data_IF_287091997960
#
_entry.id   IF_287091997960
#
_cell.length_a   1.000
_cell.length_b   1.000
_cell.length_c   1.000
_cell.angle_alpha   90.00
_cell.angle_beta   90.00
_cell.angle_gamma   90.00
#
_symmetry.space_group_name_H-M   'P 1'
#
loop_
_entity.id
_entity.type
_entity.pdbx_description
1 polymer ?
#
# COMPACT_ATOMS: atom_id res chain seq x y z
N UNK A 1 -7.08 17.47 15.26
CA UNK A 1 -7.81 16.32 14.03
C UNK A 1 -7.47 16.66 13.07
N UNK A 2 -7.74 18.22 12.28
CA UNK A 2 -7.78 18.16 10.90
C UNK A 2 -6.30 18.07 10.25
N UNK A 3 -5.07 18.72 11.21
CA UNK A 3 -3.81 18.54 10.71
C UNK A 3 -3.12 17.20 10.58
N UNK A 4 -3.80 15.90 11.34
CA UNK A 4 -3.52 14.71 11.15
C UNK A 4 -4.27 14.44 10.13
N UNK A 5 -5.23 14.49 9.40
CA UNK A 5 -6.26 14.44 8.56
C UNK A 5 -5.20 14.41 6.88
N UNK A 6 -4.89 16.00 7.38
CA UNK A 6 -3.78 16.47 6.01
C UNK A 6 -2.55 15.33 6.00
N UNK A 7 -1.91 15.26 7.04
CA UNK A 7 -0.96 14.43 6.93
C UNK A 7 -0.83 12.61 6.74
N UNK A 8 -2.45 12.67 6.40
CA UNK A 8 -2.45 11.29 5.98
C UNK A 8 -3.06 11.36 4.72
N UNK A 9 -3.91 12.55 4.13
CA UNK A 9 -3.86 12.70 2.71
C UNK A 9 -2.48 12.74 2.21
N UNK A 10 -1.54 13.45 2.56
CA UNK A 10 0.01 13.46 1.86
C UNK A 10 0.35 12.05 1.98
N UNK A 11 0.34 11.38 3.41
CA UNK A 11 1.22 9.88 3.20
C UNK A 11 0.51 9.07 2.03
N UNK A 12 -0.84 8.93 1.69
CA UNK A 12 -1.96 8.18 0.93
C UNK A 12 -0.96 8.99 -0.41
N UNK A 13 -1.21 10.23 -0.81
CA UNK A 13 -0.63 10.67 -2.08
C UNK A 13 0.91 9.71 -2.36
N UNK A 14 2.19 10.26 -1.21
CA UNK A 14 3.28 9.48 -1.39
C UNK A 14 3.15 8.33 -1.43
N UNK A 15 2.42 7.16 -1.11
CA UNK A 15 2.60 5.46 -1.16
C UNK A 15 2.06 5.87 -3.02
N UNK A 16 0.94 6.15 -2.92
CA UNK A 16 0.32 5.80 -4.23
C UNK A 16 0.92 6.61 -5.04
N UNK A 17 2.20 7.17 -5.16
CA UNK A 17 2.91 8.18 -6.17
C UNK A 17 4.08 6.80 -6.38
N UNK A 18 4.66 6.32 -5.28
CA UNK A 18 5.74 5.41 -5.00
C UNK A 18 5.04 4.12 -5.76
N UNK A 19 4.25 3.72 -5.27
CA UNK A 19 3.45 2.31 -6.13
C UNK A 19 3.38 3.00 -7.69
N UNK A 20 3.16 3.69 -8.34
CA UNK A 20 3.00 3.83 -9.60
C UNK A 20 4.08 3.95 -10.26
N UNK A 21 5.14 4.68 -9.59
CA UNK A 21 6.78 4.42 -10.06
C UNK A 21 7.15 3.05 -10.01
N UNK A 22 6.78 2.02 -9.34
CA UNK A 22 7.26 1.30 -9.11
C UNK A 22 6.03 -0.07 -10.03
N UNK A 23 4.83 0.51 -10.42
CA UNK A 23 4.13 -0.23 -11.22
C UNK A 23 4.41 0.02 -12.61
N UNK A 24 5.16 1.25 -13.12
CA UNK A 24 5.77 1.98 -14.45
C UNK A 24 6.97 0.96 -14.61
N UNK A 25 8.09 1.03 -13.43
CA UNK A 25 9.15 0.29 -13.82
C UNK A 25 9.57 -1.19 -14.80
N UNK A 26 8.03 -2.02 -14.67
CA UNK A 26 8.08 -3.53 -14.80
C UNK A 26 8.94 -3.78 -13.89
N UNK A 27 9.05 -3.45 -12.74
CA UNK A 27 9.50 -4.64 -11.78
C UNK A 27 8.78 -5.06 -10.53
N UNK A 28 7.68 -4.97 -10.58
CA UNK A 28 6.68 -5.40 -10.06
C UNK A 28 6.22 -4.48 -8.73
N UNK A 29 4.93 -4.34 -8.14
CA UNK A 29 4.26 -4.10 -6.60
C UNK A 29 3.95 -4.90 -5.51
N UNK A 30 3.46 -4.67 -4.59
CA UNK A 30 3.40 -5.22 -3.63
C UNK A 30 2.01 -6.12 -3.85
N UNK A 31 2.31 -7.25 -2.98
CA UNK A 31 1.19 -8.48 -3.61
C UNK A 31 -0.21 -7.64 -3.53
N UNK A 32 -0.47 -7.09 -2.35
CA UNK A 32 -2.39 -6.66 -2.54
C UNK A 32 -2.68 -5.62 -3.67
N UNK A 33 -1.89 -4.78 -4.03
CA UNK A 33 -1.91 -4.15 -5.20
C UNK A 33 -1.53 -4.50 -6.63
N UNK A 34 -0.95 -5.48 -6.60
CA UNK A 34 -0.59 -6.57 -7.89
C UNK A 34 -1.88 -7.23 -8.13
N UNK A 35 -2.68 -7.63 -6.74
CA UNK A 35 -3.86 -8.39 -7.13
C UNK A 35 -4.72 -7.32 -7.61
N UNK A 36 -5.04 -6.08 -7.15
CA UNK A 36 -5.86 -5.31 -7.70
C UNK A 36 -5.89 -4.98 -8.75
N UNK A 37 -4.76 -4.69 -9.43
CA UNK A 37 -4.54 -4.49 -10.85
C UNK A 37 -4.65 -5.35 -11.26
N UNK A 38 -4.24 -6.48 -11.53
CA UNK A 38 -4.56 -7.68 -12.11
C UNK A 38 -6.70 -8.45 -12.37
N UNK A 39 -7.00 -7.86 -11.28
CA UNK A 39 -8.49 -8.37 -10.81
C UNK A 39 -9.18 -7.41 -12.11
N UNK A 40 -8.52 -5.71 -11.83
CA UNK A 40 -9.63 -4.64 -12.29
C UNK A 40 -9.64 -5.09 -13.82
N UNK A 41 -7.88 -5.18 -14.24
CA UNK A 41 -8.17 -5.67 -15.46
C UNK A 41 -8.84 -6.57 -15.93
N UNK A 42 -8.59 -7.51 -15.55
CA UNK A 42 -9.60 -9.36 -16.12
C UNK A 42 -11.47 -8.71 -15.82
N UNK A 43 -11.60 -7.65 -14.71
CA UNK A 43 -13.25 -7.76 -14.96
C UNK A 43 -13.42 -6.55 -15.29
N UNK A 44 -12.47 -5.89 -16.35
CA UNK A 44 -12.79 -4.69 -17.32
C UNK A 44 -13.47 -3.42 -16.33
N UNK A 45 -13.15 -3.21 -15.13
CA UNK A 45 -13.57 -2.22 -14.11
C UNK A 45 -12.52 -1.46 -13.83
N UNK A 46 -12.51 0.15 -13.25
CA UNK A 46 -11.32 0.73 -12.81
C UNK A 46 -10.54 0.42 -11.43
N UNK A 47 -9.11 0.40 -11.44
CA UNK A 47 -8.37 0.11 -10.74
C UNK A 47 -9.34 0.64 -9.35
N UNK A 48 -9.62 1.85 -9.29
CA UNK A 48 -9.81 2.68 -7.87
C UNK A 48 -11.34 2.35 -7.35
N UNK A 49 -12.17 1.82 -8.39
CA UNK A 49 -12.88 1.01 -7.44
C UNK A 49 -12.99 -0.24 -7.42
N UNK A 50 -12.17 -1.31 -7.78
CA UNK A 50 -12.17 -2.67 -7.57
C UNK A 50 -10.80 -2.47 -6.27
N UNK A 51 -10.48 -1.58 -6.30
CA UNK A 51 -9.66 -1.26 -4.46
C UNK A 51 -10.48 -1.08 -3.83
N UNK A 52 -11.39 -0.22 -3.81
CA UNK A 52 -12.31 0.51 -2.81
C UNK A 52 -13.19 -0.90 -2.74
N UNK A 53 -13.86 -1.29 -3.36
CA UNK A 53 -14.24 -2.81 -2.89
C UNK A 53 -13.56 -3.51 -2.38
N UNK A 54 -12.48 -4.09 -2.29
CA UNK A 54 -11.78 -4.76 -1.90
C UNK A 54 -11.03 -4.65 -0.75
N UNK A 55 -11.21 -3.22 -0.49
CA UNK A 55 -10.53 -2.89 0.99
C UNK A 55 -12.03 -2.63 1.70
N UNK A 56 -13.42 -2.21 1.15
CA UNK A 56 -14.61 -2.47 2.19
C UNK A 56 -14.34 -3.30 2.52
N UNK A 57 -14.33 -4.70 1.61
CA UNK A 57 -14.81 -5.62 2.04
C UNK A 57 -14.08 -6.62 3.24
N UNK A 58 -12.43 -6.50 3.36
CA UNK A 58 -11.70 -6.54 4.38
C UNK A 58 -11.92 -5.87 5.31
N UNK A 59 -12.73 -4.37 5.31
CA UNK A 59 -12.75 -3.53 6.85
C UNK A 59 -14.17 -4.43 7.52
N UNK A 60 -14.78 -4.64 6.18
CA UNK A 60 -15.98 -5.33 7.03
C UNK A 60 -15.86 -7.20 7.40
N UNK A 61 -14.87 -7.69 7.38
CA UNK A 61 -14.07 -8.74 7.64
C UNK A 61 -13.76 -8.28 9.55
N UNK A 62 -13.08 -7.35 9.10
CA UNK A 62 -12.43 -6.77 10.56
C UNK A 62 -13.30 -6.27 11.57
N UNK A 63 -14.16 -5.85 11.30
CA UNK A 63 -15.50 -4.88 11.98
C UNK A 63 -15.82 -6.34 12.96
N UNK A 64 -15.90 -7.59 11.91
CA UNK A 64 -16.38 -8.92 12.97
C UNK A 64 -15.40 -9.68 13.70
N UNK A 65 -14.31 -9.34 13.43
CA UNK A 65 -13.15 -9.85 14.20
C UNK A 65 -12.51 -8.95 15.09
N UNK A 66 -11.84 -7.48 14.59
CA UNK A 66 -11.55 -6.93 15.99
C UNK A 66 -11.60 -5.51 15.28
N UNK A 67 -12.87 -4.98 15.66
CA UNK A 67 -12.95 -3.53 15.53
C UNK A 67 -11.87 -2.42 15.97
N UNK A 68 -10.98 -2.67 17.24
CA UNK A 68 -9.93 -1.54 17.28
C UNK A 68 -9.23 -1.16 16.31
N UNK A 69 -8.96 -2.24 14.89
CA UNK A 69 -7.83 -1.70 14.15
C UNK A 69 -8.23 -0.94 12.97
N UNK A 70 -9.53 -0.83 13.37
CA UNK A 70 -10.57 -0.11 12.39
C UNK A 70 -10.84 1.23 13.07
N UNK A 71 -10.58 3.13 12.06
CA UNK A 71 -11.09 4.13 12.74
C UNK A 71 -11.32 4.88 11.67
N UNK A 72 -11.65 6.25 12.23
CA UNK A 72 -11.74 7.44 11.05
C UNK A 72 -11.06 7.75 9.77
N UNK A 73 -9.58 7.30 10.96
CA UNK A 73 -8.49 7.31 9.43
C UNK A 73 -8.24 6.49 8.60
N UNK A 74 -9.18 5.14 8.95
CA UNK A 74 -9.06 4.06 8.05
C UNK A 74 -9.85 4.11 6.63
N UNK A 75 -10.74 5.10 6.69
CA UNK A 75 -11.52 5.79 6.13
C UNK A 75 -10.95 6.12 4.77
N UNK A 76 -10.13 7.58 4.88
CA UNK A 76 -9.75 8.14 3.76
C UNK A 76 -8.45 7.01 2.75
N UNK A 77 -7.64 6.46 3.90
CA UNK A 77 -6.72 5.41 2.63
C UNK A 77 -7.77 4.36 1.89
N UNK A 78 -8.58 4.07 2.37
CA UNK A 78 -9.58 2.67 1.62
C UNK A 78 -10.51 3.19 0.69
N UNK A 79 -11.33 4.66 0.57
CA UNK A 79 -11.57 5.41 -0.49
C UNK A 79 -10.54 5.78 -1.28
N UNK A 80 -9.58 6.30 -0.71
CA UNK A 80 -8.81 7.59 -1.57
C UNK A 80 -7.48 6.73 -1.92
N UNK A 81 -7.35 6.04 -1.90
CA UNK A 81 -5.60 5.61 -2.26
C UNK A 81 -5.81 4.73 -3.67
N UNK A 82 -6.82 4.27 -3.91
CA UNK A 82 -7.19 3.17 -5.40
C UNK A 82 -7.49 4.51 -6.70
N UNK A 83 -8.52 5.36 -6.08
CA UNK A 83 -8.58 6.69 -7.27
C UNK A 83 -7.27 7.29 -7.50
N UNK A 84 -6.29 7.96 -6.66
CA UNK A 84 -5.36 8.47 -6.57
C UNK A 84 -4.41 7.38 -7.39
N UNK A 85 -4.01 6.29 -6.74
CA UNK A 85 -3.04 4.90 -7.82
C UNK A 85 -3.69 5.50 -8.98
N UNK A 86 -4.53 4.94 -9.49
CA UNK A 86 -5.04 5.14 -10.58
C UNK A 86 -4.95 6.23 -11.39
N UNK A 87 -4.87 7.72 -10.77
CA UNK A 87 -4.55 8.86 -11.79
C UNK A 87 -2.82 8.82 -12.30
N UNK A 88 -2.29 8.12 -10.89
CA UNK A 88 -1.15 8.41 -10.78
C UNK A 88 -0.70 7.60 -11.75
N UNK A 89 -1.14 6.16 -12.47
CA UNK A 89 -0.67 5.40 -13.10
C UNK A 89 -0.79 5.88 -15.04
N UNK A 90 -2.07 6.31 -14.91
CA UNK A 90 -2.54 7.33 -16.08
C UNK A 90 -1.53 8.50 -16.58
N UNK A 91 -0.93 9.11 -15.76
CA UNK A 91 -0.50 10.33 -15.70
C UNK A 91 0.76 10.21 -15.60
N UNK A 92 1.37 9.00 -15.07
CA UNK A 92 2.48 8.12 -15.48
C UNK A 92 2.91 7.76 -17.07
N UNK A 93 2.10 7.08 -17.36
CA UNK A 93 2.14 6.54 -18.82
C UNK A 93 1.91 7.53 -19.73
N UNK A 94 1.61 8.67 -19.41
CA UNK A 94 1.21 9.80 -20.24
C UNK A 94 2.36 11.00 -20.25
N UNK A 95 3.58 11.23 -18.87
CA UNK A 95 4.74 11.68 -18.93
C UNK A 95 5.82 11.00 -19.48
N UNK A 96 6.14 9.91 -18.79
CA UNK A 96 7.22 9.33 -18.70
C UNK A 96 7.60 8.48 -20.36
N UNK A 97 8.76 8.20 -21.02
CA UNK A 97 9.19 7.46 -21.69
C UNK A 97 8.97 6.15 -21.98
N UNK A 98 7.92 5.67 -23.01
CA UNK A 98 7.51 4.19 -23.14
C UNK A 98 8.97 3.03 -23.03
N UNK A 99 9.72 3.37 -22.74
CA UNK A 99 10.95 2.70 -22.91
C UNK A 99 11.93 3.30 -21.81
N UNK A 100 12.89 2.99 -20.79
CA UNK A 100 13.84 3.46 -19.64
C UNK A 100 15.11 2.23 -19.74
N UNK A 101 15.92 2.50 -19.82
CA UNK A 101 16.59 1.65 -19.39
C UNK A 101 16.72 1.16 -18.26
N UNK A 102 16.97 -0.53 -17.68
CA UNK A 102 17.11 -1.46 -16.79
C UNK A 102 17.95 -0.64 -15.39
N UNK A 103 18.51 -0.15 -16.10
CA UNK A 103 19.81 0.90 -14.60
C UNK A 103 18.31 2.21 -14.17
N UNK A 104 17.52 2.77 -15.30
CA UNK A 104 17.08 3.71 -14.66
C UNK A 104 15.82 3.41 -14.43
N UNK A 105 15.10 2.14 -14.30
CA UNK A 105 13.88 1.34 -13.79
C UNK A 105 14.37 1.24 -12.60
N UNK A 106 15.36 0.67 -12.54
CA UNK A 106 16.18 -0.23 -11.24
C UNK A 106 16.16 1.28 -9.87
N UNK A 107 16.35 2.09 -10.19
CA UNK A 107 16.96 3.62 -9.37
C UNK A 107 14.94 3.75 -9.35
N UNK A 108 14.37 4.21 -10.27
CA UNK A 108 12.82 4.71 -10.14
C UNK A 108 12.49 3.61 -9.08
N UNK A 109 12.19 2.81 -9.30
CA UNK A 109 11.81 1.22 -8.20
C UNK A 109 12.53 1.70 -6.89
N UNK A 110 13.88 2.39 -6.97
CA UNK A 110 14.22 2.28 -5.42
C UNK A 110 13.81 3.71 -4.89
N UNK A 111 13.28 4.75 -5.74
CA UNK A 111 12.87 5.95 -5.21
C UNK A 111 11.22 5.51 -4.71
N UNK A 112 10.10 4.91 -5.65
CA UNK A 112 9.43 4.37 -5.31
C UNK A 112 9.30 3.48 -4.53
N UNK A 113 10.04 2.91 -3.49
CA UNK A 113 9.69 1.75 -2.64
C UNK A 113 10.33 3.04 -1.22
N UNK A 114 11.48 3.67 -2.05
CA UNK A 114 11.40 4.74 -0.42
C UNK A 114 10.17 5.95 0.06
N UNK A 115 9.41 6.47 -1.38
CA UNK A 115 8.32 7.12 -1.57
C UNK A 115 7.28 6.05 -0.93
N UNK A 116 6.98 4.96 -0.76
CA UNK A 116 5.97 3.84 -0.52
C UNK A 116 6.41 4.05 1.20
N UNK A 117 7.76 3.77 1.46
CA UNK A 117 7.78 3.59 3.04
C UNK A 117 7.40 5.09 3.95
N UNK A 118 8.09 6.23 3.30
CA UNK A 118 7.53 7.73 3.58
C UNK A 118 6.34 7.58 3.99
N UNK A 119 5.11 7.44 2.79
CA UNK A 119 4.10 7.64 3.19
C UNK A 119 3.14 6.93 4.06
N UNK A 120 3.49 5.66 3.96
CA UNK A 120 2.76 4.52 5.09
C UNK A 120 3.70 5.12 6.66
N UNK A 121 4.64 5.48 6.84
CA UNK A 121 5.24 6.17 7.82
C UNK A 121 4.62 7.36 8.23
N UNK A 122 3.86 8.10 7.63
CA UNK A 122 3.38 9.62 7.92
C UNK A 122 1.73 8.86 8.02
N UNK A 123 0.72 7.76 7.68
CA UNK A 123 -0.07 7.35 7.75
C UNK A 123 -0.14 6.97 8.97
N UNK A 124 0.47 5.41 9.49
CA UNK A 124 0.55 5.02 10.52
C UNK A 124 0.79 5.40 11.87
N UNK A 125 1.89 6.45 12.22
CA UNK A 125 1.61 7.34 12.70
C UNK A 125 0.51 8.53 13.70
N UNK A 126 -0.15 8.26 12.80
CA UNK A 126 -1.27 9.30 12.92
C UNK A 126 -2.14 8.98 13.97
N UNK A 127 -2.06 7.44 14.24
CA UNK A 127 -3.09 6.51 15.21
C UNK A 127 -4.47 7.13 15.30
N UNK A 128 -5.08 7.11 13.78
CA UNK A 128 -6.15 7.09 13.43
C UNK A 128 -7.20 6.17 12.73
N UNK A 129 -6.08 4.78 12.78
CA UNK A 129 -6.82 3.63 12.34
C UNK A 129 -6.06 3.22 11.29
N UNK A 130 -5.86 1.87 11.12
CA UNK A 130 -4.77 0.88 9.95
C UNK A 130 -5.70 1.25 8.87
N UNK A 131 -5.29 1.05 7.61
CA UNK A 131 -5.16 0.42 6.11
C UNK A 131 -5.98 -0.72 6.80
N UNK A 132 -7.53 -1.35 6.18
CA UNK A 132 -8.35 -2.50 6.63
C UNK A 132 -7.01 -3.73 5.79
N UNK A 133 -6.58 -3.44 4.75
CA UNK A 133 -5.61 -4.81 4.24
C UNK A 133 -4.69 -4.95 5.36
N UNK A 134 -3.91 -3.86 6.19
CA UNK A 134 -2.71 -4.09 7.21
C UNK A 134 -3.21 -4.62 8.19
N UNK A 135 -4.22 -4.07 8.59
CA UNK A 135 -4.86 -4.80 9.71
C UNK A 135 -5.36 -6.38 9.84
N UNK A 136 -5.60 -6.79 8.64
CA UNK A 136 -5.59 -8.40 8.76
C UNK A 136 -4.77 -9.13 9.55
N UNK A 137 -3.63 -8.69 9.30
CA UNK A 137 -1.97 -9.48 10.25
C UNK A 137 -2.19 -9.32 11.50
N UNK A 138 -2.38 -8.07 12.24
CA UNK A 138 -2.60 -8.07 13.35
C UNK A 138 -3.78 -8.54 14.16
N UNK A 139 -4.77 -8.28 13.57
CA UNK A 139 -6.20 -8.91 13.90
C UNK A 139 -6.22 -10.01 14.19
N UNK A 140 -6.02 -11.57 13.39
CA UNK A 140 -5.23 -12.48 13.38
C UNK A 140 -4.32 -12.84 14.36
N UNK A 141 -3.44 -12.11 14.36
CA UNK A 141 -2.13 -12.38 15.22
C UNK A 141 -2.52 -12.33 16.85
N UNK A 142 -3.53 -11.71 16.80
CA UNK A 142 -4.16 -11.21 18.19
C UNK A 142 -5.26 -12.36 18.94
N UNK A 143 -5.81 -13.16 17.95
CA UNK A 143 -6.26 -14.65 17.90
C UNK A 143 -5.53 -15.61 18.28
N UNK A 144 -4.96 -15.67 17.49
CA UNK A 144 -3.82 -16.79 17.52
C UNK A 144 -2.64 -16.45 18.67
N UNK A 145 -2.38 -15.88 18.79
CA UNK A 145 -0.60 -15.33 20.09
C UNK A 145 0.45 -15.69 19.24
N UNK A 146 0.13 -15.25 17.81
CA UNK A 146 1.22 -15.66 16.91
C UNK A 146 1.99 -14.07 16.76
N UNK A 147 3.43 -14.00 16.03
CA UNK A 147 3.83 -12.89 15.69
C UNK A 147 3.48 -12.10 13.85
N UNK A 148 2.69 -10.59 14.55
CA UNK A 148 2.06 -10.68 13.27
C UNK A 148 2.71 -10.23 12.18
N UNK A 149 4.10 -9.97 12.45
CA UNK A 149 5.08 -10.44 10.85
C UNK A 149 5.00 -11.37 10.18
N UNK A 150 4.80 -12.40 10.63
CA UNK A 150 4.98 -13.64 10.12
C UNK A 150 3.94 -13.89 9.31
N UNK A 151 2.52 -13.57 10.27
CA UNK A 151 1.58 -14.00 9.65
C UNK A 151 1.06 -12.84 8.52
N UNK A 152 1.71 -11.34 7.88
CA UNK A 152 1.93 -10.76 7.12
C UNK A 152 2.54 -11.05 6.21
N UNK A 153 3.53 -11.99 6.12
CA UNK A 153 4.18 -12.97 5.06
C UNK A 153 4.26 -13.92 4.79
N UNK A 154 2.75 -14.58 5.42
CA UNK A 154 1.81 -15.66 4.83
C UNK A 154 0.70 -15.17 3.77
N UNK A 155 0.27 -14.21 4.67
CA UNK A 155 -0.99 -13.45 4.25
C UNK A 155 -0.07 -12.49 2.50
N UNK A 156 0.82 -11.78 2.72
CA UNK A 156 1.28 -11.63 1.05
C UNK A 156 1.83 -12.41 0.22
N UNK A 157 2.30 -13.54 0.53
CA UNK A 157 2.37 -15.01 -0.28
C UNK A 157 1.47 -15.32 -0.96
N UNK A 158 -0.25 -15.75 -0.25
CA UNK A 158 -1.34 -16.30 -0.33
C UNK A 158 -1.65 -15.36 -1.74
N UNK A 159 -2.12 -14.11 -1.12
CA UNK A 159 -2.50 -12.93 -2.34
C UNK A 159 -1.11 -12.95 -3.26
N UNK A 160 0.23 -12.60 -3.13
CA UNK A 160 0.93 -12.53 -4.40
C UNK A 160 0.52 -13.77 -5.21
N UNK A 161 0.10 -15.27 -4.75
CA UNK A 161 -0.08 -16.33 -5.31
C UNK A 161 -1.38 -16.62 -6.41
N UNK A 162 -2.58 -15.31 -5.48
CA UNK A 162 -3.77 -14.64 -6.43
C UNK A 162 -3.49 -14.17 -7.29
N UNK A 163 -2.92 -12.89 -7.31
CA UNK A 163 -2.17 -11.94 -8.38
C UNK A 163 -1.29 -12.20 -9.03
N UNK A 164 -0.76 -13.42 -9.28
CA UNK A 164 -0.30 -14.14 -10.13
C UNK A 164 -1.35 -14.95 -11.06
N UNK A 165 -2.07 -15.38 -10.37
CA UNK A 165 -3.67 -15.90 -11.30
C UNK A 165 -4.19 -15.33 -11.97
N UNK A 166 -4.49 -13.91 -11.57
CA UNK A 166 -5.18 -12.62 -12.39
C UNK A 166 -4.26 -12.32 -12.90
N UNK A 167 -3.36 -12.37 -13.48
CA UNK A 167 -2.22 -11.78 -14.45
C UNK A 167 -2.02 -10.29 -13.80
N UNK A 168 -1.87 -9.96 -12.65
CA UNK A 168 -1.29 -9.20 -11.74
C UNK A 168 0.37 -9.07 -11.73
N UNK A 169 0.72 -7.69 -11.98
CA UNK A 169 2.44 -7.55 -12.18
C UNK A 169 3.09 -8.29 -10.66
N UNK A 170 3.04 -9.19 -10.84
CA UNK A 170 4.06 -10.03 -9.57
C UNK A 170 5.47 -10.08 -10.22
N UNK A 171 6.52 -9.42 -10.04
CA UNK A 171 7.74 -10.00 -10.70
C UNK A 171 9.04 -9.88 -9.52
N UNK A 172 10.05 -9.14 -9.58
CA UNK A 172 11.35 -9.66 -8.56
C UNK A 172 11.29 -8.52 -8.11
N UNK A 173 10.74 -7.13 -8.32
CA UNK A 173 10.42 -6.09 -7.14
C UNK A 173 9.09 -6.29 -6.53
N UNK A 174 8.56 -6.99 -6.29
CA UNK A 174 7.47 -8.04 -5.60
C UNK A 174 8.38 -7.77 -4.26
N UNK A 175 9.38 -8.67 -4.89
CA UNK A 175 10.15 -9.26 -3.54
C UNK A 175 10.86 -8.70 -3.23
N UNK A 176 11.26 -7.80 -3.72
CA UNK A 176 12.40 -6.36 -2.70
C UNK A 176 11.19 -5.19 -2.05
N UNK A 177 10.01 -4.88 -2.50
CA UNK A 177 9.04 -4.62 -1.95
C UNK A 177 8.66 -5.70 -0.83
N UNK A 178 8.15 -6.99 -0.14
CA UNK A 178 8.47 -7.52 0.66
C UNK A 178 9.17 -7.36 1.97
N UNK A 179 10.65 -7.35 1.21
CA UNK A 179 11.65 -7.06 2.12
C UNK A 179 12.23 -6.07 2.18
N UNK A 180 12.07 -4.95 2.02
CA UNK A 180 12.85 -3.98 1.84
C UNK A 180 11.56 -2.87 2.41
N UNK A 181 10.61 -3.00 2.49
CA UNK A 181 9.51 -2.20 2.83
C UNK A 181 9.62 -1.82 4.84
N UNK A 182 9.54 -3.16 5.22
CA UNK A 182 9.84 -2.88 6.51
C UNK A 182 11.25 -2.45 7.27
N UNK A 183 12.74 -2.99 7.12
CA UNK A 183 13.82 -1.89 7.53
C UNK A 183 13.38 -0.38 7.52
N UNK A 184 13.26 0.02 5.54
CA UNK A 184 13.14 1.16 5.33
C UNK A 184 12.02 2.01 6.38
N UNK A 185 10.97 1.19 6.52
CA UNK A 185 9.70 1.91 7.48
C UNK A 185 10.23 1.79 8.84
N UNK A 186 11.08 1.39 9.46
CA UNK A 186 11.95 1.74 10.80
C UNK A 186 12.53 2.43 10.58
N UNK A 187 13.05 3.35 9.53
CA UNK A 187 14.16 4.09 9.44
C UNK A 187 13.14 5.63 9.32
N UNK A 188 11.77 5.94 8.46
CA UNK A 188 11.05 6.83 8.64
C UNK A 188 10.18 6.92 9.83
N UNK A 189 9.72 5.77 10.37
CA UNK A 189 8.75 6.00 11.75
C UNK A 189 9.43 6.88 13.17
N UNK A 190 10.42 6.94 13.42
CA UNK A 190 10.94 7.91 14.48
C UNK A 190 11.20 9.67 13.76
N UNK A 191 11.21 9.50 11.92
CA UNK A 191 11.17 10.76 11.59
C UNK A 191 9.94 11.18 11.57
N UNK A 192 9.22 10.58 11.06
CA UNK A 192 7.21 10.82 10.96
C UNK A 192 7.17 11.40 12.18
N UNK A 193 7.29 10.73 12.96
CA UNK A 193 6.80 10.51 13.93
C UNK A 193 6.78 12.10 15.26
N UNK A 194 8.13 12.39 14.83
CA UNK A 194 8.70 13.77 15.42
C UNK A 194 7.94 14.95 14.67
N UNK A 195 7.92 14.94 13.32
CA UNK A 195 6.77 15.64 12.34
C UNK A 195 5.41 15.78 13.03
N UNK A 196 4.84 14.95 13.28
CA UNK A 196 3.38 14.45 13.98
C UNK A 196 3.24 14.88 14.86
N UNK A 197 3.98 14.77 15.92
CA UNK A 197 3.98 15.68 17.68
C UNK A 197 4.29 16.93 17.50
N UNK A 198 4.57 17.48 15.98
CA UNK A 198 4.68 19.08 15.95
C UNK A 198 3.42 19.67 15.74
N UNK A 199 3.15 18.90 15.04
CA UNK A 199 1.44 19.02 14.68
C UNK A 199 0.22 18.89 15.08
N UNK A 200 0.49 18.11 16.57
CA UNK A 200 -0.83 17.48 17.41
C UNK A 200 -0.77 18.82 18.47
#
# INVERSE_FOLDING_TARGET
MIRKIIIIICGIIFMAFGTGLCNYTNFGIDPFNALCVGSSNMLNISLGTFTLVAQFIIAVLILFIQKRFLGIGSLVPMISFGYILQVINEVMESVLPTSMSIIASFVLFGVGMVCIALGMSLYMNCDLGMVPYDAVSFSISEKINKNPFLLRVIIDVSIASLAFLVGGPIQVGTILLAFGIGPILKVFKPITNKVIKRAS
#
